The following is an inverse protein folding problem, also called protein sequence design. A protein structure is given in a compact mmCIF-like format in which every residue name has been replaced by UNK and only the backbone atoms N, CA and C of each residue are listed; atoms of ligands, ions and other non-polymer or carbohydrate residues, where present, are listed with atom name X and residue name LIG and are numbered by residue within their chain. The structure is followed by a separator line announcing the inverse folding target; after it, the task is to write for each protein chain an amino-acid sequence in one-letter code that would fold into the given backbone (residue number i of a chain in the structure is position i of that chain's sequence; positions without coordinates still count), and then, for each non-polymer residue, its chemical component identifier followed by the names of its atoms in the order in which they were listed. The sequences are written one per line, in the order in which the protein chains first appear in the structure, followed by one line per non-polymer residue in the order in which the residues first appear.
data_IF_971170251129
#
_entry.id   IF_971170251129
#
_cell.length_a   1.000
_cell.length_b   1.000
_cell.length_c   1.000
_cell.angle_alpha   90.00
_cell.angle_beta   90.00
_cell.angle_gamma   90.00
#
_symmetry.space_group_name_H-M   'P 1'
#
loop_
_entity.id
_entity.type
_entity.pdbx_description
1 polymer ?
#
# COMPACT_ATOMS: atom_id res chain seq x y z
N UNK A 1 66.45 -6.13 -0.67
CA UNK A 1 65.69 -6.63 0.15
C UNK A 1 64.49 -6.79 -0.22
N UNK A 2 63.86 -7.75 -0.61
CA UNK A 2 62.80 -8.33 -1.59
C UNK A 2 61.28 -8.12 -1.02
N UNK A 3 60.40 -7.73 -1.90
CA UNK A 3 59.11 -7.64 -1.11
C UNK A 3 58.25 -9.09 -0.81
N UNK A 4 58.85 -10.30 -0.98
CA UNK A 4 58.35 -11.33 -0.40
C UNK A 4 58.27 -11.53 0.87
N UNK A 5 59.58 -10.63 1.72
CA UNK A 5 60.04 -10.81 3.17
C UNK A 5 58.97 -10.29 4.01
N UNK A 6 58.11 -8.93 3.52
CA UNK A 6 57.02 -7.84 4.33
C UNK A 6 55.49 -8.44 4.01
N UNK A 7 55.60 -9.50 2.85
CA UNK A 7 54.25 -10.27 3.00
C UNK A 7 54.33 -11.71 4.37
N UNK A 8 55.36 -11.99 4.76
CA UNK A 8 55.70 -12.95 5.28
C UNK A 8 54.99 -13.10 6.80
N UNK A 9 55.17 -11.67 7.10
CA UNK A 9 55.01 -10.75 8.44
C UNK A 9 53.78 -10.48 8.56
N UNK A 10 52.49 -10.45 7.54
CA UNK A 10 51.37 -9.66 7.42
C UNK A 10 49.84 -11.36 7.13
N UNK A 11 50.24 -12.67 7.77
CA UNK A 11 49.67 -13.48 7.64
C UNK A 11 48.66 -12.99 6.57
N UNK A 12 48.46 -13.39 5.77
CA UNK A 12 47.52 -12.43 4.56
C UNK A 12 46.80 -14.29 3.59
N UNK A 13 47.41 -15.03 4.27
CA UNK A 13 46.76 -16.46 3.65
C UNK A 13 45.72 -16.88 4.18
N UNK A 14 45.42 -16.70 5.66
CA UNK A 14 44.82 -17.23 6.36
C UNK A 14 43.90 -15.78 6.32
N UNK A 15 44.07 -14.85 6.10
CA UNK A 15 42.52 -13.52 6.42
C UNK A 15 41.24 -13.94 4.98
N UNK A 16 42.15 -14.66 4.02
CA UNK A 16 40.96 -15.02 3.40
C UNK A 16 39.80 -15.85 3.49
N UNK A 17 40.38 -17.30 3.95
CA UNK A 17 39.78 -18.47 4.52
C UNK A 17 39.04 -18.24 5.73
N UNK A 18 39.45 -16.95 6.64
CA UNK A 18 38.95 -16.52 7.91
C UNK A 18 38.00 -15.24 7.51
N UNK A 19 38.04 -14.51 6.67
CA UNK A 19 36.85 -13.58 6.07
C UNK A 19 35.80 -14.49 5.60
N UNK A 20 36.08 -15.36 4.76
CA UNK A 20 34.90 -16.48 4.34
C UNK A 20 34.49 -17.32 5.44
N UNK A 21 35.19 -18.15 6.69
CA UNK A 21 33.85 -18.36 7.03
C UNK A 21 33.40 -17.36 8.45
N UNK A 22 34.17 -16.01 8.48
CA UNK A 22 33.26 -15.27 8.98
C UNK A 22 32.23 -14.80 8.67
N UNK A 23 32.07 -14.50 7.28
CA UNK A 23 31.08 -13.99 6.36
C UNK A 23 29.69 -15.32 6.39
N UNK A 24 30.67 -16.50 5.80
CA UNK A 24 29.47 -18.05 6.07
C UNK A 24 28.92 -17.88 7.45
N UNK A 25 29.45 -17.47 8.24
CA UNK A 25 29.13 -17.44 10.10
C UNK A 25 28.09 -16.78 10.30
N UNK A 26 28.41 -15.52 9.54
CA UNK A 26 27.57 -14.23 9.56
C UNK A 26 25.92 -14.95 8.84
N UNK A 27 26.07 -15.22 7.77
CA UNK A 27 24.84 -15.79 6.71
C UNK A 27 24.48 -16.50 7.58
N UNK A 28 24.36 -17.74 8.22
CA UNK A 28 24.02 -18.50 8.87
C UNK A 28 23.86 -18.04 10.67
N UNK A 29 24.32 -16.96 10.91
CA UNK A 29 23.65 -16.27 11.99
C UNK A 29 22.25 -15.39 11.90
N UNK A 30 22.32 -14.52 10.13
CA UNK A 30 21.58 -14.04 10.29
C UNK A 30 19.98 -14.91 9.44
N UNK A 31 20.31 -16.11 8.97
CA UNK A 31 19.47 -17.29 8.62
C UNK A 31 18.69 -17.66 10.05
N UNK A 32 19.19 -17.92 11.33
CA UNK A 32 19.11 -18.37 12.42
C UNK A 32 18.48 -17.16 13.01
N UNK A 33 18.39 -16.13 12.70
CA UNK A 33 17.73 -14.69 13.78
C UNK A 33 16.30 -14.66 12.79
N UNK A 34 16.40 -15.06 11.48
CA UNK A 34 15.22 -14.84 10.63
C UNK A 34 14.49 -16.14 11.22
N UNK A 35 15.13 -17.75 11.17
CA UNK A 35 14.47 -18.49 11.26
C UNK A 35 13.51 -18.24 13.46
N UNK A 36 14.33 -17.55 13.89
CA UNK A 36 13.70 -17.39 15.28
C UNK A 36 13.17 -16.52 15.73
N UNK A 37 12.94 -15.21 14.71
CA UNK A 37 12.13 -14.34 14.21
C UNK A 37 10.88 -14.74 13.91
N UNK A 38 10.63 -15.70 12.64
CA UNK A 38 9.77 -16.62 12.22
C UNK A 38 8.98 -17.18 13.71
N UNK A 39 9.67 -18.07 13.96
CA UNK A 39 9.51 -19.24 15.17
C UNK A 39 8.76 -18.21 16.17
N UNK A 40 9.01 -16.90 16.50
CA UNK A 40 8.24 -15.79 18.01
C UNK A 40 7.37 -15.51 17.33
N UNK A 41 7.23 -15.28 16.10
CA UNK A 41 6.00 -14.32 15.38
C UNK A 41 4.71 -15.70 15.59
N UNK A 42 5.38 -17.15 15.22
CA UNK A 42 4.25 -18.12 14.62
C UNK A 42 3.80 -18.30 16.55
N UNK A 43 4.34 -18.48 17.36
CA UNK A 43 4.41 -18.65 18.58
C UNK A 43 3.58 -17.64 19.20
N UNK A 44 4.23 -16.38 19.26
CA UNK A 44 3.53 -15.35 19.68
C UNK A 44 1.75 -15.29 19.29
N UNK A 45 1.79 -15.47 17.63
CA UNK A 45 0.36 -15.41 17.18
C UNK A 45 -0.53 -16.43 17.63
N UNK A 46 -0.14 -17.78 17.87
CA UNK A 46 -0.60 -18.73 18.70
C UNK A 46 -1.06 -18.59 20.55
N UNK A 47 -0.25 -18.26 20.64
CA UNK A 47 -0.21 -17.63 21.88
C UNK A 47 -0.97 -16.62 22.43
N UNK A 48 -1.13 -15.53 21.56
CA UNK A 48 -2.09 -14.06 21.67
C UNK A 48 -3.43 -14.45 21.06
N UNK A 49 -3.75 -15.12 20.11
CA UNK A 49 -5.13 -15.55 19.62
C UNK A 49 -5.62 -16.51 19.76
N UNK A 50 -4.89 -18.03 20.71
CA UNK A 50 -5.41 -18.86 21.01
C UNK A 50 -5.78 -20.07 19.40
N UNK A 51 -4.89 -20.20 18.82
CA UNK A 51 -5.26 -21.11 17.73
C UNK A 51 -5.33 -22.12 17.97
N UNK A 52 -6.53 -22.50 18.32
CA UNK A 52 -6.98 -24.24 18.44
C UNK A 52 -7.74 -24.80 16.54
N UNK A 53 -7.28 -25.95 16.69
CA UNK A 53 -7.89 -27.01 15.82
C UNK A 53 -8.30 -27.75 15.99
N UNK A 54 -9.50 -27.44 15.71
CA UNK A 54 -10.72 -28.82 16.00
C UNK A 54 -10.75 -29.78 14.98
N UNK A 55 -9.85 -30.76 15.25
CA UNK A 55 -9.82 -32.35 14.27
C UNK A 55 -10.93 -32.80 14.03
N UNK A 56 -12.18 -32.43 14.73
CA UNK A 56 -13.50 -33.04 14.64
C UNK A 56 -14.40 -32.59 13.33
N UNK A 57 -14.51 -31.11 13.01
CA UNK A 57 -14.59 -30.12 12.61
C UNK A 57 -14.38 -29.49 11.14
N UNK A 58 -12.84 -29.97 11.60
CA UNK A 58 -12.11 -29.24 10.40
C UNK A 58 -11.92 -27.69 10.39
N UNK A 59 -12.02 -27.38 11.72
CA UNK A 59 -12.45 -25.31 11.61
C UNK A 59 -11.24 -24.74 12.60
N UNK A 60 -10.55 -23.79 12.48
CA UNK A 60 -9.67 -23.35 12.81
C UNK A 60 -10.41 -22.57 13.61
N UNK A 61 -10.39 -22.32 15.27
CA UNK A 61 -10.92 -21.60 16.03
C UNK A 61 -9.83 -20.24 16.24
N UNK A 62 -9.76 -19.30 16.64
CA UNK A 62 -9.27 -18.44 17.25
C UNK A 62 -10.08 -16.98 18.09
N UNK A 63 -9.43 -16.71 18.77
CA UNK A 63 -9.81 -15.29 20.06
C UNK A 63 -8.89 -14.93 20.53
N UNK A 64 -8.74 -13.64 20.99
CA UNK A 64 -7.72 -12.87 21.69
C UNK A 64 -8.18 -13.39 22.85
N UNK A 65 -6.55 -13.88 23.28
CA UNK A 65 -6.31 -15.02 24.53
C UNK A 65 -6.05 -14.03 26.02
N UNK A 66 -6.15 -12.00 25.13
CA UNK A 66 -5.33 -11.76 26.42
C UNK A 66 -6.92 -10.39 26.77
N UNK A 67 -6.85 -9.61 27.97
CA UNK A 67 -8.03 -8.73 27.79
C UNK A 67 -7.33 -7.39 27.68
N UNK A 68 -8.38 -6.36 27.21
CA UNK A 68 -7.89 -5.01 27.44
C UNK A 68 -7.10 -4.06 28.45
N UNK A 69 -7.21 -4.95 29.56
CA UNK A 69 -5.71 -4.30 30.52
C UNK A 69 -4.75 -5.10 30.28
N UNK A 70 -4.47 -6.27 29.82
CA UNK A 70 -3.18 -6.83 29.47
C UNK A 70 -2.84 -6.15 28.19
N UNK A 71 -3.81 -6.01 27.07
CA UNK A 71 -3.24 -4.96 26.12
C UNK A 71 -2.74 -3.92 26.18
N UNK A 72 -2.99 -2.77 27.15
CA UNK A 72 -3.09 -1.85 27.67
C UNK A 72 -1.56 -1.61 28.65
N UNK A 73 -1.50 -2.74 28.89
CA UNK A 73 -0.54 -2.86 30.08
C UNK A 73 1.22 -3.06 29.39
N UNK A 74 0.92 -4.29 28.34
CA UNK A 74 1.65 -4.46 27.03
C UNK A 74 2.60 -3.21 26.81
N UNK A 75 1.55 -2.55 25.84
CA UNK A 75 1.54 -1.15 25.06
C UNK A 75 2.73 -0.06 26.31
N UNK A 76 2.09 0.04 27.54
CA UNK A 76 3.09 0.72 28.59
C UNK A 76 4.17 0.08 28.74
N UNK A 77 4.39 -1.22 28.61
CA UNK A 77 5.88 -1.46 28.89
C UNK A 77 6.59 -1.47 27.22
N UNK A 78 5.92 -1.63 26.55
CA UNK A 78 7.05 -1.64 24.79
C UNK A 78 7.23 -0.34 24.94
N UNK A 79 6.30 0.67 24.71
CA UNK A 79 6.44 2.05 24.13
C UNK A 79 7.66 2.53 24.68
N UNK A 80 8.25 2.29 26.45
CA UNK A 80 9.03 3.37 26.34
C UNK A 80 10.14 2.96 26.03
N UNK A 81 10.36 1.83 26.24
CA UNK A 81 11.93 1.28 25.46
C UNK A 81 11.84 1.34 23.86
N UNK A 82 10.73 1.07 23.43
CA UNK A 82 10.92 1.59 22.09
C UNK A 82 11.60 3.18 21.68
N UNK A 83 10.41 3.85 22.33
CA UNK A 83 11.16 5.14 22.09
C UNK A 83 12.80 5.28 22.38
N UNK A 84 13.17 4.61 23.13
CA UNK A 84 14.75 4.45 23.25
C UNK A 84 15.42 3.95 22.65
N UNK A 85 15.26 2.44 22.34
CA UNK A 85 15.69 1.87 20.61
C UNK A 85 15.65 2.97 19.80
N UNK A 86 14.42 3.76 19.76
CA UNK A 86 14.79 4.86 18.28
C UNK A 86 16.29 5.80 18.44
N UNK A 87 16.00 6.49 19.99
CA UNK A 87 16.79 7.26 20.39
C UNK A 87 18.42 6.86 20.26
N UNK A 88 18.56 5.78 20.37
CA UNK A 88 20.19 4.81 20.77
C UNK A 88 20.31 4.88 19.63
N UNK A 89 19.36 3.90 17.90
CA UNK A 89 19.37 4.13 17.04
C UNK A 89 19.88 5.31 16.16
N UNK A 90 19.30 6.63 16.30
CA UNK A 90 19.69 7.76 15.69
C UNK A 90 20.46 8.47 15.96
N UNK A 91 21.07 8.19 17.74
CA UNK A 91 22.16 8.71 17.92
C UNK A 91 23.42 8.04 17.55
N UNK A 92 23.15 6.87 17.34
CA UNK A 92 24.22 5.75 16.29
C UNK A 92 24.88 6.41 15.08
N UNK A 93 23.80 6.72 14.16
CA UNK A 93 23.71 7.38 12.67
C UNK A 93 24.23 8.77 12.73
N UNK A 94 24.22 9.48 13.85
CA UNK A 94 24.29 10.93 14.26
C UNK A 94 25.95 10.48 14.35
N UNK A 95 26.41 9.84 15.26
CA UNK A 95 27.87 9.74 15.81
C UNK A 95 28.64 9.03 14.52
N UNK A 96 27.97 8.29 13.80
CA UNK A 96 28.68 7.29 12.67
C UNK A 96 29.00 8.15 11.81
N UNK A 97 27.91 9.31 11.22
CA UNK A 97 28.13 10.25 9.99
C UNK A 97 28.95 11.38 11.01
N UNK A 98 28.76 11.81 11.83
CA UNK A 98 29.74 12.88 12.55
C UNK A 98 31.51 12.39 12.28
N UNK A 99 31.71 11.27 12.76
CA UNK A 99 33.25 10.32 12.28
C UNK A 99 33.31 10.14 10.69
N UNK A 100 32.30 10.12 10.21
CA UNK A 100 32.64 10.23 8.52
C UNK A 100 32.82 11.23 7.90
N UNK A 101 32.14 12.40 8.48
CA UNK A 101 32.70 13.86 8.22
C UNK A 101 33.97 14.35 8.58
N UNK A 102 34.10 14.19 9.80
CA UNK A 102 35.26 14.78 10.60
C UNK A 102 36.64 13.46 10.00
N UNK A 103 36.17 12.51 9.25
CA UNK A 103 37.49 11.59 8.14
C UNK A 103 37.93 12.37 7.07
N UNK A 104 37.19 13.31 6.22
CA UNK A 104 37.66 13.50 5.09
C UNK A 104 38.74 14.37 5.17
N UNK A 105 39.49 14.17 3.84
CA UNK A 105 40.73 15.55 3.75
C UNK A 105 40.28 16.24 3.12
N UNK A 106 41.41 17.06 3.60
CA UNK A 106 41.12 18.92 3.40
C UNK A 106 40.31 20.02 4.24
N UNK A 107 40.43 21.20 4.67
CA UNK A 107 39.98 21.46 5.85
C UNK A 107 38.57 22.41 5.46
N UNK A 108 38.15 22.76 4.16
CA UNK A 108 36.97 23.17 3.28
C UNK A 108 36.40 22.22 3.55
N UNK A 109 36.81 20.85 3.19
CA UNK A 109 35.44 19.97 3.06
C UNK A 109 34.74 19.00 3.99
N UNK A 110 35.93 18.88 5.00
CA UNK A 110 35.59 18.92 6.64
C UNK A 110 34.79 19.81 7.23
N UNK A 111 34.98 21.13 6.64
CA UNK A 111 34.16 22.49 7.78
C UNK A 111 32.61 22.18 6.75
N UNK A 112 32.49 22.11 5.47
CA UNK A 112 31.19 21.94 4.84
C UNK A 112 30.41 20.59 5.27
N UNK A 113 31.47 19.79 5.31
CA UNK A 113 30.87 18.50 6.17
C UNK A 113 30.30 18.41 7.12
N UNK A 114 30.90 18.99 7.97
CA UNK A 114 30.41 19.40 9.56
C UNK A 114 29.08 20.27 9.55
N UNK A 115 29.10 21.20 8.63
CA UNK A 115 27.94 22.07 8.60
C UNK A 115 26.66 21.30 7.78
N UNK A 116 27.21 20.60 6.86
CA UNK A 116 25.96 19.75 6.53
C UNK A 116 25.31 18.48 7.08
N UNK A 117 26.15 17.85 8.00
CA UNK A 117 26.01 17.24 9.45
C UNK A 117 25.14 17.68 10.58
N UNK A 118 25.35 18.97 10.60
CA UNK A 118 24.86 19.60 11.45
C UNK A 118 23.40 20.05 11.62
N UNK A 119 23.15 20.83 10.33
CA UNK A 119 21.87 20.85 9.60
C UNK A 119 21.10 19.72 9.35
N UNK A 120 21.80 18.55 9.09
CA UNK A 120 21.08 17.58 8.51
C UNK A 120 20.29 16.69 10.28
N UNK A 121 21.03 17.03 10.77
CA UNK A 121 21.46 15.99 12.53
C UNK A 121 20.25 16.62 13.45
N UNK A 122 20.35 18.10 13.30
CA UNK A 122 19.36 18.85 14.35
C UNK A 122 17.77 18.88 13.21
N UNK A 123 17.97 18.86 11.93
CA UNK A 123 16.24 17.91 11.01
C UNK A 123 16.09 17.13 11.58
N UNK A 124 16.71 15.91 11.79
CA UNK A 124 16.48 14.44 12.14
C UNK A 124 16.12 14.15 13.47
N UNK A 125 16.77 14.95 14.07
CA UNK A 125 16.67 14.70 15.89
C UNK A 125 14.89 15.73 16.19
N UNK A 126 14.89 16.75 15.21
CA UNK A 126 13.62 17.49 15.50
C UNK A 126 12.29 16.52 15.10
N UNK A 127 12.77 16.35 13.53
CA UNK A 127 11.13 14.98 13.46
C UNK A 127 11.34 13.94 13.97
N UNK A 128 12.54 13.51 14.56
CA UNK A 128 12.18 12.37 15.67
C UNK A 128 11.34 13.03 16.44
N UNK A 129 11.55 14.09 17.36
CA UNK A 129 11.37 14.48 18.54
C UNK A 129 9.64 15.01 18.49
N UNK A 130 9.65 15.54 17.64
CA UNK A 130 8.04 15.59 17.02
C UNK A 130 6.72 14.31 16.70
N UNK A 131 7.65 13.49 16.07
CA UNK A 131 7.19 12.08 15.56
C UNK A 131 6.58 11.07 17.26
N UNK A 132 7.34 11.36 18.21
CA UNK A 132 7.32 11.07 19.45
C UNK A 132 5.38 11.04 20.17
N UNK A 133 4.79 12.44 19.53
CA UNK A 133 3.53 12.89 20.16
C UNK A 133 2.57 11.72 19.57
N UNK A 134 2.64 11.58 18.21
CA UNK A 134 1.20 10.73 17.19
C UNK A 134 2.02 9.18 17.93
N UNK A 135 3.47 8.90 17.98
CA UNK A 135 3.54 7.58 18.55
C UNK A 135 3.22 7.29 19.70
N UNK A 136 3.52 8.15 20.88
CA UNK A 136 2.94 7.72 22.09
C UNK A 136 1.68 7.92 22.42
N UNK A 137 0.87 8.59 21.76
CA UNK A 137 -0.61 9.11 21.95
C UNK A 137 -1.25 7.19 21.84
N UNK A 138 -0.49 6.21 21.50
CA UNK A 138 -1.02 5.18 21.43
C UNK A 138 -1.43 4.57 23.27
N UNK A 139 -0.85 5.29 24.02
CA UNK A 139 -0.69 5.12 25.71
C UNK A 139 -0.90 6.63 26.26
N UNK A 140 -1.65 6.59 26.56
CA UNK A 140 -2.23 8.26 26.91
C UNK A 140 -1.23 8.86 28.30
N UNK A 141 -0.75 8.03 29.15
CA UNK A 141 0.45 8.10 30.36
C UNK A 141 1.87 8.70 29.90
N UNK A 142 1.84 7.67 29.00
CA UNK A 142 3.58 8.16 28.16
C UNK A 142 3.09 9.35 27.42
N UNK A 143 2.39 9.95 26.48
CA UNK A 143 2.22 11.10 25.85
C UNK A 143 2.56 12.21 26.87
N UNK A 144 1.50 12.24 27.86
CA UNK A 144 1.58 13.25 28.93
C UNK A 144 2.93 13.64 29.41
N UNK A 145 3.52 12.23 29.71
CA UNK A 145 5.21 12.15 29.96
C UNK A 145 6.09 12.71 29.24
N UNK A 146 5.70 13.46 28.17
CA UNK A 146 6.89 14.00 27.00
C UNK A 146 6.72 15.36 27.70
N UNK A 147 7.88 15.79 27.21
CA UNK A 147 8.75 17.12 27.65
C UNK A 147 7.78 18.34 26.79
N UNK A 148 6.97 19.03 27.63
CA UNK A 148 5.95 19.99 26.78
C UNK A 148 6.32 20.49 25.91
N UNK A 149 7.74 21.23 25.81
CA UNK A 149 8.36 21.84 24.34
C UNK A 149 7.98 20.81 23.04
N UNK A 150 8.35 19.37 23.32
CA UNK A 150 8.09 18.61 22.10
C UNK A 150 6.74 18.99 21.46
N UNK A 151 6.04 18.59 22.35
CA UNK A 151 4.47 19.17 22.06
C UNK A 151 3.69 20.09 21.48
N UNK A 152 4.49 21.34 21.98
CA UNK A 152 4.26 22.62 21.53
C UNK A 152 5.14 22.52 20.01
N UNK A 153 6.26 22.13 19.91
CA UNK A 153 6.63 21.69 18.58
C UNK A 153 6.18 21.07 17.25
N UNK A 154 5.35 19.99 17.58
CA UNK A 154 4.49 19.34 17.07
C UNK A 154 3.05 20.00 16.57
N UNK A 155 2.56 20.87 17.38
CA UNK A 155 1.60 21.71 17.25
C UNK A 155 1.57 22.88 16.15
N UNK A 156 3.19 23.42 16.32
CA UNK A 156 3.25 24.35 15.31
C UNK A 156 3.73 23.83 13.80
N UNK A 157 4.31 22.44 14.05
CA UNK A 157 4.00 22.02 12.09
C UNK A 157 3.15 21.13 12.12
N UNK A 158 2.15 21.16 12.45
CA UNK A 158 1.35 20.02 12.42
C UNK A 158 0.19 19.89 10.93
N UNK A 159 0.21 21.75 10.59
CA UNK A 159 -0.65 22.12 9.73
C UNK A 159 0.48 21.42 8.59
N UNK A 160 1.94 21.10 8.36
CA UNK A 160 2.46 20.81 7.31
C UNK A 160 2.82 19.34 7.16
N UNK A 161 2.07 18.45 8.35
CA UNK A 161 2.00 17.44 8.22
C UNK A 161 2.80 16.06 8.15
N UNK A 162 3.89 16.87 8.67
CA UNK A 162 5.26 16.10 8.49
C UNK A 162 5.53 14.72 9.64
N UNK A 163 5.08 14.53 10.31
CA UNK A 163 4.56 13.03 10.89
C UNK A 163 2.96 13.24 11.39
N UNK A 164 2.58 11.83 11.29
CA UNK A 164 1.35 11.62 11.49
C UNK A 164 1.14 10.68 12.71
N UNK A 165 -0.06 10.33 13.11
CA UNK A 165 -0.64 9.05 13.76
C UNK A 165 -0.64 7.51 12.99
N UNK A 166 0.01 6.91 12.86
CA UNK A 166 0.07 5.87 12.03
C UNK A 166 -1.24 4.57 12.41
N UNK A 167 -2.75 4.82 12.32
CA UNK A 167 -3.53 4.05 12.35
C UNK A 167 -4.71 4.29 11.27
N UNK A 168 -5.03 3.13 10.54
CA UNK A 168 -6.32 3.37 9.59
C UNK A 168 -6.62 3.71 9.72
N UNK A 169 -7.89 3.37 10.85
CA UNK A 169 -9.07 2.96 11.73
C UNK A 169 -8.81 2.81 13.47
N UNK A 170 -8.27 4.09 14.32
CA UNK A 170 -8.61 3.48 15.48
C UNK A 170 -9.23 3.52 16.53
N UNK A 171 -10.48 3.84 16.21
CA UNK A 171 -11.95 2.53 16.36
C UNK A 171 -12.29 2.18 15.52
N UNK A 172 -12.29 1.12 15.41
CA UNK A 172 -13.76 0.53 14.14
C UNK A 172 -14.89 0.64 14.65
N UNK A 173 -15.67 0.90 13.31
CA UNK A 173 -17.45 0.36 13.81
C UNK A 173 -17.99 -0.75 13.78
N UNK A 174 -19.09 -1.06 14.07
CA UNK A 174 -19.30 -2.48 13.73
C UNK A 174 -19.50 -3.22 15.04
N UNK A 175 -18.87 -2.88 16.04
CA UNK A 175 -18.68 -3.56 17.70
C UNK A 175 -20.57 -3.63 17.99
N UNK A 176 -21.61 -2.52 17.49
CA UNK A 176 -22.92 -2.86 17.73
C UNK A 176 -23.95 -3.21 16.46
N UNK A 177 -23.11 -3.23 15.29
CA UNK A 177 -23.66 -3.40 13.96
C UNK A 177 -22.84 -2.78 13.20
N UNK A 178 -22.64 -2.42 11.77
CA UNK A 178 -22.39 -1.84 10.87
C UNK A 178 -23.51 -1.12 10.49
N UNK A 179 -23.08 0.36 10.45
CA UNK A 179 -24.54 1.00 9.77
C UNK A 179 -24.25 1.18 8.54
N UNK A 180 -25.08 1.00 7.46
CA UNK A 180 -25.19 0.86 6.06
C UNK A 180 -25.88 1.93 5.59
N UNK A 181 -25.94 2.78 4.50
CA UNK A 181 -27.05 3.40 3.69
C UNK A 181 -27.67 2.59 2.91
N UNK A 182 -28.88 2.45 2.59
CA UNK A 182 -29.27 1.34 1.35
C UNK A 182 -30.02 2.45 0.44
N UNK A 183 -29.84 2.48 -0.64
CA UNK A 183 -30.41 3.59 -2.21
C UNK A 183 -31.77 2.47 -2.33
N UNK A 184 -32.72 3.33 -2.49
CA UNK A 184 -34.30 2.73 -2.96
C UNK A 184 -34.72 3.41 -4.12
N UNK A 185 -34.49 2.97 -5.59
CA UNK A 185 -35.14 3.32 -6.10
C UNK A 185 -36.92 3.22 -7.00
N UNK A 186 -37.54 4.02 -6.94
CA UNK A 186 -38.96 3.55 -7.46
C UNK A 186 -39.29 4.42 -8.63
N UNK A 187 -40.30 4.34 -9.37
CA UNK A 187 -40.65 4.83 -10.74
C UNK A 187 -42.29 5.58 -10.49
N UNK A 188 -43.19 4.84 -9.65
CA UNK A 188 -43.93 4.86 -9.24
C UNK A 188 -44.42 5.71 -7.43
N UNK A 189 -43.58 5.66 -7.12
CA UNK A 189 -43.14 6.27 -5.33
C UNK A 189 -43.74 5.38 -4.22
N UNK A 190 -44.62 4.14 -4.72
CA UNK A 190 -45.37 2.88 -4.09
C UNK A 190 -44.00 2.00 -4.34
N UNK A 191 -43.58 1.63 -4.74
CA UNK A 191 -42.86 -0.01 -5.02
C UNK A 191 -41.25 0.60 -5.09
N UNK A 192 -41.16 0.08 -4.04
CA UNK A 192 -39.26 0.28 -3.85
C UNK A 192 -38.33 -0.60 -4.05
N UNK A 193 -37.53 -0.73 -4.90
CA UNK A 193 -36.42 -1.55 -5.23
C UNK A 193 -35.21 -0.72 -4.79
N UNK A 194 -34.15 -1.96 -4.47
CA UNK A 194 -33.25 -1.65 -3.70
C UNK A 194 -31.92 -1.46 -4.50
N UNK A 195 -31.34 -0.65 -4.73
CA UNK A 195 -30.27 -0.56 -5.51
C UNK A 195 -28.69 -1.19 -4.61
N UNK A 196 -28.82 -2.15 -5.26
CA UNK A 196 -27.49 -3.00 -4.91
C UNK A 196 -25.68 -2.70 -4.99
N UNK A 197 -25.40 -2.47 -3.97
CA UNK A 197 -23.59 -2.47 -4.39
C UNK A 197 -22.90 -3.65 -4.59
N UNK A 198 -21.56 -3.90 -5.32
CA UNK A 198 -20.93 -4.59 -5.48
C UNK A 198 -20.77 -5.01 -4.22
N UNK A 199 -19.85 -4.55 -3.20
CA UNK A 199 -19.06 -4.37 -2.41
C UNK A 199 -19.45 -4.46 -1.32
N UNK A 200 -20.03 -3.61 -0.63
CA UNK A 200 -20.90 -3.42 0.68
C UNK A 200 -21.83 -4.47 1.27
N UNK A 201 -22.21 -4.47 2.73
CA UNK A 201 -23.31 -4.99 2.68
C UNK A 201 -24.38 -4.33 2.02
N UNK A 202 -25.56 -5.27 1.83
CA UNK A 202 -27.06 -5.12 1.01
C UNK A 202 -27.84 -6.15 0.83
N UNK A 203 -27.86 -7.37 0.13
CA UNK A 203 -28.69 -8.27 0.15
C UNK A 203 -28.25 -9.61 1.09
N UNK A 204 -29.10 -9.47 2.13
CA UNK A 204 -28.96 -10.84 3.06
C UNK A 204 -28.09 -11.87 3.01
N UNK A 205 -28.51 -12.82 2.05
CA UNK A 205 -28.19 -13.93 1.48
C UNK A 205 -26.72 -13.92 0.81
N UNK A 206 -26.31 -12.42 0.36
CA UNK A 206 -24.78 -12.66 -0.43
C UNK A 206 -23.73 -12.83 0.75
N UNK A 207 -22.55 -13.28 0.48
CA UNK A 207 -21.20 -13.16 1.86
C UNK A 207 -21.00 -12.02 1.26
N UNK A 208 -19.72 -11.53 2.21
CA UNK A 208 -18.97 -10.57 2.06
C UNK A 208 -17.77 -10.88 0.58
N UNK A 209 -17.59 -10.45 -0.22
CA UNK A 209 -16.72 -10.54 -1.55
C UNK A 209 -14.95 -10.20 -0.81
N UNK A 210 -14.29 -11.06 -1.11
CA UNK A 210 -12.79 -10.80 -0.81
C UNK A 210 -12.44 -10.19 -2.61
N UNK A 211 -12.18 -8.72 -1.48
CA UNK A 211 -12.05 -7.41 -2.73
C UNK A 211 -10.32 -7.38 -2.99
N UNK A 212 -9.44 -7.42 -2.07
CA UNK A 212 -8.53 -7.26 -1.85
C UNK A 212 -7.87 -7.58 -2.85
N UNK A 213 -6.58 -6.81 -3.84
CA UNK A 213 -6.06 -5.54 -3.47
C UNK A 213 -6.95 -4.72 -3.99
N UNK A 214 -7.97 -4.49 -4.73
CA UNK A 214 -8.96 -3.57 -4.98
C UNK A 214 -9.52 -2.77 -3.21
N UNK A 215 -9.53 -1.48 -4.03
CA UNK A 215 -10.13 -0.36 -2.77
C UNK A 215 -11.22 0.28 -3.00
N UNK A 216 -12.37 -0.54 -3.34
CA UNK A 216 -14.02 -0.17 -3.79
C UNK A 216 -13.76 1.38 -3.49
N UNK A 217 -13.79 2.01 -3.83
CA UNK A 217 -13.82 3.87 -3.69
C UNK A 217 -15.13 4.69 -3.14
N UNK A 218 -16.47 4.17 -3.99
CA UNK A 218 -17.83 4.07 -3.59
C UNK A 218 -18.77 3.90 -2.70
N UNK A 219 -18.20 2.30 -2.09
CA UNK A 219 -18.95 1.63 -0.98
C UNK A 219 -17.90 2.14 0.03
N UNK A 220 -16.47 1.99 0.06
CA UNK A 220 -15.56 3.19 1.19
C UNK A 220 -16.31 3.97 1.57
N UNK A 221 -16.58 5.28 0.59
CA UNK A 221 -17.22 6.82 1.15
C UNK A 221 -18.94 5.86 1.51
N UNK A 222 -19.77 5.00 1.16
CA UNK A 222 -20.84 5.04 1.75
C UNK A 222 -20.85 4.18 3.14
N UNK A 223 -19.94 3.63 3.50
CA UNK A 223 -19.43 3.58 4.72
C UNK A 223 -19.71 4.64 5.97
N UNK A 224 -18.59 5.28 5.44
CA UNK A 224 -18.38 6.59 6.14
C UNK A 224 -19.58 7.57 6.16
N UNK A 225 -19.99 7.82 5.13
CA UNK A 225 -21.83 8.41 4.46
C UNK A 225 -22.77 7.87 6.16
N UNK A 226 -22.24 6.70 6.26
CA UNK A 226 -22.92 6.21 7.02
C UNK A 226 -23.13 6.19 8.37
N UNK A 227 -21.64 6.74 9.57
CA UNK A 227 -21.66 7.09 10.39
C UNK A 227 -21.90 8.48 10.91
N UNK A 228 -22.50 9.23 9.90
CA UNK A 228 -23.09 10.68 10.31
C UNK A 228 -24.82 10.79 9.88
N UNK A 229 -24.82 12.12 9.61
CA UNK A 229 -26.01 12.48 8.59
C UNK A 229 -25.83 13.04 7.67
N UNK A 230 -26.17 12.55 6.55
CA UNK A 230 -26.51 12.99 4.92
C UNK A 230 -26.24 14.58 4.74
N UNK A 231 -26.05 15.33 5.26
CA UNK A 231 -25.11 16.87 5.15
C UNK A 231 -23.82 16.36 5.32
N UNK A 232 -23.09 15.52 6.16
CA UNK A 232 -21.88 15.58 6.51
C UNK A 232 -21.35 14.75 5.14
N UNK A 233 -22.48 14.51 4.27
CA UNK A 233 -21.50 13.42 3.08
C UNK A 233 -22.20 14.46 1.74
N UNK A 234 -22.07 15.82 1.41
CA UNK A 234 -22.62 16.28 0.09
C UNK A 234 -21.80 15.64 -1.13
N UNK A 235 -21.71 15.18 -1.13
CA UNK A 235 -21.18 14.47 -2.57
C UNK A 235 -22.28 13.02 -3.01
N UNK A 236 -23.36 12.73 -1.72
CA UNK A 236 -24.59 11.43 -1.76
C UNK A 236 -25.03 12.57 -2.40
N UNK A 237 -25.75 13.86 -2.21
CA UNK A 237 -26.37 14.42 -2.84
C UNK A 237 -26.40 14.70 -4.54
N UNK A 238 -25.01 14.55 -5.24
CA UNK A 238 -24.90 14.48 -6.43
C UNK A 238 -25.22 13.29 -6.79
N UNK A 239 -24.70 11.59 -5.90
CA UNK A 239 -24.96 10.69 -6.74
C UNK A 239 -26.55 10.75 -6.24
N UNK A 240 -27.13 10.67 -5.80
CA UNK A 240 -28.94 10.43 -5.99
C UNK A 240 -29.25 11.44 -7.31
N UNK A 241 -28.58 12.63 -7.64
CA UNK A 241 -29.11 13.46 -8.64
C UNK A 241 -28.84 12.48 -9.79
N UNK A 242 -27.14 12.34 -9.96
CA UNK A 242 -26.63 11.43 -10.81
C UNK A 242 -27.64 10.57 -11.05
N UNK A 243 -28.10 9.35 -10.28
CA UNK A 243 -28.66 8.38 -10.69
C UNK A 243 -30.05 8.54 -10.61
N UNK A 244 -30.65 9.71 -10.37
CA UNK A 244 -32.00 10.02 -10.88
C UNK A 244 -31.91 10.58 -12.34
N UNK A 245 -30.76 10.79 -13.37
CA UNK A 245 -30.64 11.45 -14.38
C UNK A 245 -30.20 10.08 -15.58
N UNK A 246 -30.08 8.62 -14.61
CA UNK A 246 -29.61 7.90 -15.48
C UNK A 246 -27.84 7.77 -16.04
N UNK A 247 -26.91 8.50 -15.52
CA UNK A 247 -26.15 8.51 -15.72
C UNK A 247 -25.18 7.25 -15.85
N UNK A 248 -24.34 6.64 -16.48
CA UNK A 248 -24.29 5.56 -17.01
C UNK A 248 -22.87 5.28 -16.13
N UNK A 249 -22.10 6.56 -15.90
CA UNK A 249 -20.45 6.11 -15.61
C UNK A 249 -21.05 6.51 -14.37
N UNK A 250 -22.28 6.65 -13.38
CA UNK A 250 -22.49 6.40 -12.26
C UNK A 250 -22.86 5.39 -12.18
N UNK A 251 -23.37 4.78 -12.65
CA UNK A 251 -24.44 3.57 -12.38
C UNK A 251 -23.06 2.40 -12.64
N UNK A 252 -21.89 2.76 -13.24
CA UNK A 252 -21.25 1.45 -13.35
C UNK A 252 -20.01 1.95 -11.74
N UNK A 253 -19.99 2.89 -11.34
CA UNK A 253 -19.50 2.94 -9.99
C UNK A 253 -20.00 1.97 -8.48
N UNK A 254 -21.63 1.63 -9.23
CA UNK A 254 -22.38 1.02 -7.98
C UNK A 254 -22.17 -0.30 -8.43
N UNK A 255 -22.35 -0.55 -10.24
CA UNK A 255 -22.56 -1.78 -10.69
C UNK A 255 -22.05 -2.08 -12.14
N UNK A 256 -20.93 -2.80 -12.20
CA UNK A 256 -19.74 -2.94 -13.25
C UNK A 256 -21.00 -3.68 -13.97
N UNK A 257 -21.57 -4.90 -13.64
CA UNK A 257 -22.47 -5.28 -14.65
C UNK A 257 -24.32 -4.61 -14.37
N UNK A 258 -24.57 -3.71 -15.67
CA UNK A 258 -25.42 -3.12 -15.72
C UNK A 258 -26.83 -3.91 -15.73
N UNK A 259 -26.75 -4.97 -16.62
CA UNK A 259 -27.92 -5.66 -16.32
C UNK A 259 -28.04 -6.33 -14.73
N UNK A 260 -27.52 -6.22 -13.61
CA UNK A 260 -28.12 -6.11 -12.93
C UNK A 260 -28.16 -4.91 -11.69
N UNK A 261 -28.34 -3.93 -12.84
CA UNK A 261 -28.99 -2.71 -11.83
C UNK A 261 -30.26 -2.76 -12.08
N UNK A 262 -31.07 -2.24 -11.13
CA UNK A 262 -32.71 -2.58 -11.57
C UNK A 262 -33.39 -1.50 -12.65
N UNK A 263 -32.35 -0.28 -12.36
CA UNK A 263 -33.32 0.76 -13.04
C UNK A 263 -32.25 0.86 -14.87
N UNK A 264 -32.03 -0.52 -15.25
CA UNK A 264 -31.13 -0.45 -16.35
C UNK A 264 -31.88 0.15 -17.32
N UNK A 265 -32.97 -0.37 -17.85
CA UNK A 265 -33.50 0.08 -19.03
C UNK A 265 -34.32 1.85 -19.03
N UNK A 266 -34.64 1.88 -17.64
CA UNK A 266 -35.08 3.43 -17.57
C UNK A 266 -34.58 4.00 -16.29
N UNK A 267 -33.87 4.96 -15.99
CA UNK A 267 -33.79 5.63 -14.74
C UNK A 267 -35.07 5.22 -13.71
N UNK A 268 -34.73 5.89 -12.36
CA UNK A 268 -35.72 5.60 -11.36
C UNK A 268 -36.55 7.29 -11.23
N UNK A 269 -37.84 7.47 -11.52
CA UNK A 269 -38.42 8.84 -11.30
C UNK A 269 -38.41 9.09 -9.85
N UNK A 270 -38.20 8.20 -8.74
CA UNK A 270 -37.84 8.71 -7.37
C UNK A 270 -36.98 7.60 -7.04
N UNK A 271 -36.18 8.25 -6.23
CA UNK A 271 -35.04 7.56 -5.06
C UNK A 271 -34.89 8.12 -3.34
N UNK A 272 -34.67 6.88 -2.46
CA UNK A 272 -34.86 7.75 -1.37
C UNK A 272 -33.79 6.44 -0.58
N UNK A 273 -33.21 7.15 0.81
CA UNK A 273 -32.00 6.28 1.22
C UNK A 273 -32.78 5.82 2.81
N UNK A 274 -32.29 4.68 3.45
CA UNK A 274 -32.02 4.43 4.27
C UNK A 274 -30.98 3.49 5.35
N UNK A 275 -31.19 4.09 6.73
CA UNK A 275 -29.86 3.86 7.19
C UNK A 275 -30.34 2.35 7.95
N UNK A 276 -29.75 1.28 7.41
CA UNK A 276 -29.65 -0.24 8.69
C UNK A 276 -28.53 0.14 9.59
N UNK A 277 -28.70 -0.90 10.51
CA UNK A 277 -27.62 -1.37 11.30
C UNK A 277 -27.44 -2.78 10.73
N UNK A 278 -26.44 -4.19 10.32
CA UNK A 278 -26.06 -4.63 9.93
C UNK A 278 -25.47 -5.51 10.89
N UNK A 279 -25.48 -6.86 11.07
CA UNK A 279 -24.71 -7.76 11.87
C UNK A 279 -24.92 -9.02 10.89
N UNK A 280 -23.16 -9.71 11.05
CA UNK A 280 -23.35 -11.79 10.68
C UNK A 280 -25.00 -12.27 11.31
N UNK A 281 -25.45 -12.94 10.67
CA UNK A 281 -25.97 -14.13 11.53
C UNK A 281 -25.98 -14.53 12.49
N UNK A 282 -25.87 -15.37 13.48
CA UNK A 282 -25.91 -16.29 14.35
C UNK A 282 -26.15 -17.55 14.07
N UNK A 283 -24.92 -18.22 14.39
CA UNK A 283 -25.39 -19.76 14.42
C UNK A 283 -26.68 -20.45 15.33
N UNK A 284 -27.23 -21.47 14.68
CA UNK A 284 -28.59 -21.95 15.30
C UNK A 284 -28.01 -22.51 16.53
N UNK A 285 -28.94 -22.77 17.65
CA UNK A 285 -28.66 -23.51 18.52
C UNK A 285 -28.24 -24.76 18.40
N UNK A 286 -28.74 -25.88 17.36
CA UNK A 286 -28.10 -27.15 16.78
C UNK A 286 -27.08 -26.77 15.99
N UNK A 287 -26.44 -25.71 15.62
CA UNK A 287 -25.02 -25.20 15.39
C UNK A 287 -25.33 -25.42 13.77
N UNK A 288 -26.45 -25.36 13.15
CA UNK A 288 -26.18 -25.08 11.38
C UNK A 288 -26.43 -23.66 11.48
N UNK A 289 -26.13 -23.50 9.97
CA UNK A 289 -25.79 -21.51 9.85
C UNK A 289 -27.00 -21.00 9.46
N UNK A 290 -27.35 -19.83 9.67
CA UNK A 290 -28.76 -19.36 8.57
C UNK A 290 -28.22 -19.22 7.30
N UNK A 291 -29.21 -19.17 6.51
CA UNK A 291 -29.15 -19.29 4.86
C UNK A 291 -28.64 -17.87 4.74
N UNK A 292 -28.86 -17.01 5.50
CA UNK A 292 -28.83 -15.59 5.47
C UNK A 292 -27.24 -15.13 5.75
N UNK A 293 -26.43 -14.56 5.51
CA UNK A 293 -25.36 -14.06 5.67
C UNK A 293 -25.38 -12.62 6.64
N UNK A 294 -26.56 -11.95 6.40
CA UNK A 294 -26.61 -10.99 7.50
C UNK A 294 -27.91 -10.61 8.11
N UNK A 295 -27.97 -10.10 9.15
CA UNK A 295 -29.42 -9.42 10.04
C UNK A 295 -29.34 -8.29 9.77
N UNK A 296 -30.43 -7.17 9.76
CA UNK A 296 -30.75 -6.02 9.38
C UNK A 296 -31.23 -5.44 10.71
N UNK A 297 -31.46 -4.42 11.12
CA UNK A 297 -32.50 -3.57 11.77
C UNK A 297 -32.41 -1.85 11.21
N UNK A 298 -33.68 -2.06 10.33
CA UNK A 298 -33.96 -0.19 10.27
C UNK A 298 -33.75 0.57 11.47
N UNK A 299 -32.31 1.65 11.02
CA UNK A 299 -32.19 2.34 12.08
C UNK A 299 -32.68 3.49 11.73
N UNK A 300 -32.87 4.76 10.69
CA UNK A 300 -33.56 5.88 10.63
C UNK A 300 -33.26 6.12 8.90
N UNK A 301 -34.61 7.47 8.58
CA UNK A 301 -34.39 7.86 7.22
C UNK A 301 -32.72 8.14 7.16
N UNK A 302 -32.53 8.21 5.85
CA UNK A 302 -30.98 8.90 6.07
C UNK A 302 -31.28 9.85 4.66
N UNK A 303 -31.78 9.56 3.77
CA UNK A 303 -32.54 10.76 2.78
C UNK A 303 -33.53 10.98 2.34
N UNK A 304 -34.13 12.06 2.21
CA UNK A 304 -35.64 12.04 1.85
C UNK A 304 -36.12 11.17 0.65
N UNK A 305 -37.20 10.76 0.17
CA UNK A 305 -37.53 11.09 -1.16
C UNK A 305 -37.32 12.19 -2.28
N UNK A 306 -36.94 12.20 -3.23
CA UNK A 306 -36.53 13.13 -4.41
C UNK A 306 -36.76 12.65 -5.43
N UNK A 307 -36.65 13.68 -6.28
CA UNK A 307 -36.96 13.35 -8.06
C UNK A 307 -36.52 14.35 -8.82
N UNK A 308 -36.01 14.32 -10.02
CA UNK A 308 -35.80 15.42 -10.82
C UNK A 308 -36.90 16.64 -10.54
N UNK A 309 -36.54 17.64 -10.42
CA UNK A 309 -37.07 19.02 -10.05
C UNK A 309 -37.65 19.26 -9.30
N UNK A 310 -37.70 18.41 -7.45
CA UNK A 310 -37.58 18.22 -6.62
C UNK A 310 -36.70 19.63 -5.77
N UNK A 311 -37.60 20.65 -4.96
CA UNK A 311 -37.06 21.58 -4.45
C UNK A 311 -36.06 21.54 -3.71
N UNK A 312 -35.99 20.42 -2.44
CA UNK A 312 -35.18 19.77 -1.52
C UNK A 312 -33.68 19.73 -2.09
N UNK A 313 -34.15 18.62 -3.10
CA UNK A 313 -32.83 18.43 -4.30
C UNK A 313 -32.15 19.66 -4.67
N UNK A 314 -32.73 20.64 -5.28
CA UNK A 314 -32.22 21.70 -5.64
C UNK A 314 -31.38 21.97 -4.78
N UNK A 315 -32.07 22.79 -3.47
CA UNK A 315 -31.77 22.82 -2.40
C UNK A 315 -29.99 22.63 -2.20
N UNK A 316 -29.99 21.44 -1.95
CA UNK A 316 -28.95 20.60 -1.62
C UNK A 316 -27.94 20.78 -2.43
N UNK A 317 -28.36 20.73 -3.88
CA UNK A 317 -27.13 20.82 -5.02
C UNK A 317 -26.75 22.56 -4.91
N UNK A 318 -27.42 23.19 -4.71
CA UNK A 318 -27.20 24.40 -4.90
C UNK A 318 -26.11 25.29 -3.63
N UNK A 319 -26.57 24.96 -2.46
CA UNK A 319 -25.77 25.39 -0.80
C UNK A 319 -24.35 24.05 -0.96
N UNK A 320 -24.43 23.42 -1.83
CA UNK A 320 -23.00 22.43 -2.00
C UNK A 320 -22.38 23.22 -3.20
N UNK A 321 -22.63 24.04 -4.21
CA UNK A 321 -22.16 24.11 -5.03
C UNK A 321 -22.11 23.35 -6.39
N UNK A 322 -23.13 22.03 -6.36
CA UNK A 322 -22.89 20.56 -7.11
C UNK A 322 -23.71 21.17 -8.32
N UNK A 323 -24.40 22.13 -8.53
CA UNK A 323 -25.71 22.41 -9.39
C UNK A 323 -25.02 22.82 -10.92
N UNK A 324 -24.10 23.51 -10.42
CA UNK A 324 -23.35 24.08 -11.47
C UNK A 324 -22.44 23.11 -12.21
N UNK A 325 -22.35 23.78 -13.67
CA UNK A 325 -21.69 22.19 -14.48
C UNK A 325 -20.37 22.86 -14.24
N UNK A 326 -19.73 21.73 -13.61
CA UNK A 326 -18.33 21.57 -13.68
C UNK A 326 -17.66 21.87 -14.53
N UNK A 327 -16.70 23.12 -14.72
CA UNK A 327 -16.22 23.52 -15.61
C UNK A 327 -15.44 22.25 -16.68
N UNK A 328 -15.69 22.29 -18.12
CA UNK A 328 -15.36 21.12 -18.78
C UNK A 328 -13.73 21.14 -18.57
N UNK A 329 -13.84 19.44 -18.08
CA UNK A 329 -12.87 18.76 -17.62
C UNK A 329 -11.86 18.83 -18.69
N UNK A 330 -10.80 19.38 -18.72
CA UNK A 330 -9.52 20.12 -20.04
C UNK A 330 -8.93 18.12 -20.26
N UNK A 331 -10.07 17.84 -20.96
CA UNK A 331 -9.36 16.39 -21.73
C UNK A 331 -7.80 16.25 -22.87
N UNK A 332 -7.07 16.19 -21.62
CA UNK A 332 -5.58 15.93 -21.65
C UNK A 332 -5.60 14.88 -23.54
N UNK A 333 -5.66 15.48 -24.45
CA UNK A 333 -5.10 14.49 -26.06
C UNK A 333 -3.88 13.90 -26.10
N UNK A 334 -2.63 13.71 -24.60
CA UNK A 334 -1.59 13.09 -24.78
C UNK A 334 -1.76 12.03 -25.01
N UNK A 335 -0.67 11.23 -25.61
CA UNK A 335 -0.33 9.72 -25.90
C UNK A 335 -1.03 9.11 -24.96
N UNK A 336 -0.36 9.15 -23.28
CA UNK A 336 -0.78 8.56 -22.35
C UNK A 336 -1.94 8.79 -22.00
N UNK A 337 -2.87 9.72 -22.25
CA UNK A 337 -4.41 9.68 -22.02
C UNK A 337 -5.08 8.94 -22.91
N UNK A 338 -4.68 9.09 -24.09
CA UNK A 338 -5.69 8.25 -24.95
C UNK A 338 -5.26 6.73 -24.46
N UNK A 339 -4.07 6.48 -24.51
CA UNK A 339 -4.02 4.95 -24.08
C UNK A 339 -4.96 4.31 -22.61
N UNK A 340 -4.77 5.42 -21.63
CA UNK A 340 -5.42 5.15 -20.62
C UNK A 340 -6.98 5.20 -20.53
N UNK A 341 -7.25 5.51 -21.64
CA UNK A 341 -9.50 6.02 -22.06
C UNK A 341 -9.37 4.59 -22.83
N UNK A 342 -8.59 4.39 -24.05
CA UNK A 342 -8.43 3.08 -24.30
C UNK A 342 -8.12 1.75 -23.58
N UNK A 343 -7.55 1.50 -22.80
CA UNK A 343 -7.72 0.27 -21.85
C UNK A 343 -8.95 0.24 -21.40
N UNK A 344 -9.18 1.65 -20.52
CA UNK A 344 -10.12 1.68 -19.73
C UNK A 344 -11.37 0.89 -20.32
N UNK A 345 -11.80 1.73 -21.94
CA UNK A 345 -12.63 1.33 -22.97
C UNK A 345 -12.82 -0.52 -22.79
N UNK A 346 -11.70 -1.25 -22.85
CA UNK A 346 -11.25 -2.57 -23.34
C UNK A 346 -11.65 -3.64 -22.12
N UNK A 347 -11.52 -2.76 -20.63
CA UNK A 347 -11.69 -3.58 -19.29
C UNK A 347 -13.49 -2.99 -18.92
N UNK A 348 -14.32 -2.42 -19.57
CA UNK A 348 -15.53 -2.16 -19.27
C UNK A 348 -16.32 -3.15 -19.38
N UNK A 349 -16.85 -2.85 -17.81
CA UNK A 349 -17.71 -4.47 -17.89
C UNK A 349 -17.32 -5.33 -17.03
N UNK A 350 -15.66 -5.17 -16.81
CA UNK A 350 -14.63 -6.22 -15.75
C UNK A 350 -14.50 -6.30 -14.15
N UNK A 351 -15.26 -6.64 -13.23
CA UNK A 351 -15.18 -6.04 -12.04
C UNK A 351 -13.69 -6.13 -11.96
N UNK A 352 -13.18 -5.06 -10.97
CA UNK A 352 -11.65 -4.26 -10.65
C UNK A 352 -11.10 -5.62 -9.91
N UNK A 353 -11.62 -6.17 -8.79
CA UNK A 353 -11.01 -7.24 -7.93
C UNK A 353 -10.21 -8.67 -9.29
N UNK A 354 -11.30 -8.47 -10.07
CA UNK A 354 -10.84 -10.11 -11.09
C UNK A 354 -10.00 -9.39 -12.07
N UNK A 355 -9.38 -8.05 -12.44
CA UNK A 355 -8.91 -7.59 -13.64
C UNK A 355 -7.26 -7.39 -12.57
N UNK A 356 -7.19 -7.56 -11.37
CA UNK A 356 -6.28 -6.84 -10.37
C UNK A 356 -5.32 -8.16 -10.52
N UNK A 357 -6.43 -9.40 -9.66
CA UNK A 357 -6.08 -10.63 -9.91
C UNK A 357 -5.45 -11.42 -10.92
N UNK A 358 -6.00 -11.19 -11.85
CA UNK A 358 -5.38 -11.79 -12.96
C UNK A 358 -4.18 -11.37 -13.83
N UNK A 359 -3.94 -9.88 -13.41
CA UNK A 359 -2.53 -9.29 -13.89
C UNK A 359 -1.47 -10.03 -12.47
N UNK A 360 -2.01 -9.80 -11.24
CA UNK A 360 -0.88 -10.75 -10.39
C UNK A 360 -0.82 -12.39 -10.61
N UNK A 361 -1.33 -12.81 -11.03
CA UNK A 361 -1.39 -13.87 -11.56
C UNK A 361 -0.86 -14.58 -12.44
N UNK A 362 -0.62 -13.47 -13.47
CA UNK A 362 0.15 -13.60 -14.78
C UNK A 362 1.32 -13.00 -14.71
N UNK A 363 1.47 -11.99 -13.63
CA UNK A 363 2.96 -11.70 -13.28
C UNK A 363 3.56 -12.94 -12.47
N UNK A 364 2.97 -13.58 -11.80
CA UNK A 364 3.44 -14.60 -10.48
C UNK A 364 4.04 -15.84 -12.01
N UNK A 365 2.93 -16.33 -12.85
CA UNK A 365 3.36 -16.92 -14.15
C UNK A 365 4.23 -17.05 -14.67
N UNK A 366 4.73 -15.79 -14.92
CA UNK A 366 5.36 -15.28 -15.63
C UNK A 366 6.67 -15.36 -15.05
N UNK A 367 7.02 -14.73 -14.01
CA UNK A 367 8.26 -14.95 -13.06
C UNK A 367 8.60 -16.61 -12.57
N UNK A 368 7.38 -17.39 -12.27
CA UNK A 368 7.88 -18.89 -12.26
C UNK A 368 8.26 -19.60 -13.39
N UNK A 369 7.68 -19.38 -14.61
CA UNK A 369 8.19 -19.52 -15.83
C UNK A 369 9.78 -19.31 -16.23
N UNK A 370 10.39 -17.77 -16.15
CA UNK A 370 11.57 -17.19 -16.11
C UNK A 370 12.76 -18.06 -15.39
N UNK A 371 11.86 -18.51 -14.06
CA UNK A 371 13.00 -19.15 -12.89
C UNK A 371 13.19 -20.61 -13.24
N UNK A 372 12.08 -21.12 -13.98
CA UNK A 372 12.16 -22.39 -14.80
C UNK A 372 12.72 -22.47 -15.98
N UNK A 373 12.83 -21.37 -16.35
CA UNK A 373 13.66 -21.48 -17.83
C UNK A 373 15.22 -21.32 -17.68
N UNK A 374 15.49 -20.24 -16.40
CA UNK A 374 16.81 -20.01 -15.98
C UNK A 374 17.48 -21.44 -15.28
N UNK A 375 16.76 -22.38 -14.37
CA UNK A 375 17.00 -23.09 -13.62
C UNK A 375 17.85 -24.08 -14.80
N UNK A 376 16.70 -24.63 -16.37
CA UNK A 376 16.93 -25.80 -17.05
C UNK A 376 18.33 -25.13 -17.59
N UNK A 377 18.29 -23.64 -18.36
CA UNK A 377 20.00 -23.53 -18.77
C UNK A 377 20.96 -23.70 -17.77
N UNK A 378 20.73 -23.21 -16.50
CA UNK A 378 21.88 -23.52 -15.85
C UNK A 378 22.50 -25.36 -15.43
N UNK A 379 20.89 -25.99 -15.33
CA UNK A 379 21.45 -27.75 -15.39
C UNK A 379 22.17 -27.97 -16.76
N UNK A 380 21.67 -27.42 -17.82
CA UNK A 380 22.59 -27.66 -19.42
C UNK A 380 23.35 -27.70 -19.28
N UNK A 381 23.97 -26.40 -18.80
CA UNK A 381 25.31 -26.17 -18.25
C UNK A 381 26.10 -26.76 -16.96
N UNK A 382 25.51 -27.28 -16.09
CA UNK A 382 26.20 -28.36 -14.84
C UNK A 382 26.70 -29.76 -15.60
N UNK A 383 26.03 -29.92 -16.81
CA UNK A 383 25.81 -31.52 -17.11
C UNK A 383 28.07 -31.88 -17.53
N UNK A 384 28.72 -32.78 -17.12
CA UNK A 384 30.09 -32.83 -17.37
C UNK A 384 29.53 -33.31 -18.82
N UNK A 385 30.60 -33.18 -19.80
CA UNK A 385 30.45 -33.76 -21.49
C UNK A 385 31.23 -35.58 -20.74
N UNK A 386 30.62 -36.46 -21.05
CA UNK A 386 30.71 -37.96 -20.99
C UNK A 386 32.10 -38.18 -21.46
N UNK A 387 32.93 -38.27 -21.49
CA UNK A 387 34.53 -38.93 -22.57
C UNK A 387 33.86 -40.18 -22.67
N UNK A 388 33.60 -40.60 -24.48
CA UNK A 388 34.39 -41.91 -25.25
C UNK A 388 35.52 -41.64 -25.79
N UNK A 389 36.09 -41.74 -25.11
CA UNK A 389 37.78 -42.44 -25.12
C UNK A 389 37.26 -43.90 -25.60
N UNK A 390 37.89 -43.61 -27.21
CA UNK A 390 38.83 -45.40 -27.44
C UNK A 390 39.50 -45.44 -28.09
N UNK A 391 40.74 -45.55 -27.89
CA UNK A 391 42.10 -45.97 -28.78
C UNK A 391 42.18 -45.36 -29.76
N UNK A 392 42.93 -44.59 -30.53
CA UNK A 392 44.01 -44.99 -31.04
C UNK A 392 45.50 -44.33 -30.72
N UNK A 393 46.55 -45.24 -30.15
CA UNK A 393 48.02 -44.11 -30.27
C UNK A 393 48.32 -45.07 -31.56
N UNK A 394 49.13 -44.70 -32.05
CA UNK A 394 50.34 -45.73 -33.04
C UNK A 394 50.96 -44.64 -33.50
N UNK A 395 52.37 -44.15 -33.64
CA UNK A 395 53.53 -43.64 -34.11
C UNK A 395 53.58 -42.98 -35.58
N UNK A 396 53.79 -41.99 -35.71
CA UNK A 396 55.19 -41.37 -36.27
C UNK A 396 54.83 -40.82 -37.91
N UNK A 397 55.50 -39.69 -38.23
CA UNK A 397 55.97 -39.11 -39.14
C UNK A 397 55.24 -38.79 -40.15
N UNK A 398 55.96 -37.44 -41.32
CA UNK A 398 55.36 -37.74 -42.77
C UNK A 398 54.31 -36.55 -43.07
N UNK A 399 55.07 -35.13 -43.41
CA UNK A 399 55.05 -34.12 -44.33
C UNK A 399 53.57 -34.18 -44.95
N UNK A 400 52.62 -32.97 -44.90
CA UNK A 400 52.12 -31.85 -46.11
C UNK A 400 51.60 -32.84 -47.32
N UNK A 401 50.18 -32.08 -47.17
CA UNK A 401 49.67 -31.61 -48.75
C UNK A 401 48.44 -32.43 -48.84
N UNK A 402 46.97 -32.65 -48.68
CA UNK A 402 46.65 -32.22 -49.52
C UNK A 402 44.87 -31.95 -49.28
N UNK A 403 44.05 -30.93 -50.13
CA UNK A 403 42.49 -30.67 -50.09
C UNK A 403 41.65 -30.21 -48.83
N UNK A 404 41.57 -29.28 -48.34
CA UNK A 404 40.60 -28.82 -48.32
C UNK A 404 38.74 -29.29 -48.53
N UNK A 405 38.02 -29.04 -47.44
CA UNK A 405 36.65 -28.44 -47.93
C UNK A 405 35.78 -28.29 -46.44
N UNK A 406 34.98 -27.61 -46.12
CA UNK A 406 34.14 -26.93 -45.34
C UNK A 406 34.42 -26.58 -44.18
N UNK A 407 34.50 -25.52 -43.53
CA UNK A 407 33.89 -24.57 -43.01
C UNK A 407 34.60 -23.33 -42.05
N UNK A 408 34.44 -22.22 -43.35
CA UNK A 408 34.12 -20.99 -42.34
C UNK A 408 32.96 -20.56 -42.26
N UNK A 409 32.48 -19.25 -41.63
CA UNK A 409 31.83 -18.67 -41.27
C UNK A 409 31.12 -19.50 -39.90
N UNK A 410 31.93 -18.76 -38.60
CA UNK A 410 30.74 -17.70 -37.45
C UNK A 410 32.75 -17.05 -36.56
N UNK A 411 33.23 -16.46 -36.71
CA UNK A 411 34.10 -15.85 -35.89
C UNK A 411 34.44 -14.45 -36.51
N UNK A 412 33.96 -13.92 -36.78
CA UNK A 412 34.27 -11.80 -36.94
C UNK A 412 33.00 -11.30 -37.55
N UNK A 413 32.48 -11.10 -36.26
CA UNK A 413 31.27 -9.31 -36.36
C UNK A 413 30.79 -9.44 -35.02
N UNK A 414 31.87 -9.43 -33.77
CA UNK A 414 31.51 -8.66 -32.34
C UNK A 414 33.10 -7.78 -31.80
N UNK A 415 33.15 -6.81 -32.78
CA UNK A 415 34.31 -5.80 -32.80
C UNK A 415 33.90 -5.02 -33.66
N UNK A 416 33.55 -3.38 -33.38
CA UNK A 416 33.44 -1.98 -34.25
C UNK A 416 32.03 -1.89 -34.80
N UNK A 417 31.42 -0.82 -33.47
CA UNK A 417 30.64 -0.13 -33.19
C UNK A 417 30.29 0.58 -32.38
N UNK A 418 31.56 0.80 -31.54
CA UNK A 418 30.99 2.10 -30.82
C UNK A 418 32.62 2.86 -31.09
N UNK A 419 32.34 4.32 -32.25
CA UNK A 419 32.92 5.52 -31.81
C UNK A 419 32.84 6.43 -32.93
N UNK A 420 32.69 7.88 -32.42
CA UNK A 420 32.41 8.95 -33.45
C UNK A 420 30.85 8.97 -34.49
N UNK A 421 29.97 9.79 -33.47
CA UNK A 421 30.06 11.05 -34.05
C UNK A 421 29.02 11.82 -32.58
N UNK A 422 29.84 13.36 -32.75
CA UNK A 422 29.33 14.36 -32.05
C UNK A 422 29.47 15.71 -32.49
N UNK A 423 28.31 16.42 -32.52
CA UNK A 423 28.61 18.07 -32.49
C UNK A 423 27.28 18.83 -31.79
N UNK A 424 27.50 19.60 -30.65
CA UNK A 424 26.77 21.07 -30.49
C UNK A 424 25.48 20.62 -30.16
N UNK A 425 24.54 21.42 -28.91
CA UNK A 425 24.04 22.63 -29.00
C UNK A 425 24.19 23.35 -27.56
N UNK A 426 24.78 24.41 -27.01
CA UNK A 426 23.93 24.99 -25.71
C UNK A 426 23.05 26.26 -26.06
N UNK A 427 22.49 26.18 -24.74
CA UNK A 427 21.76 27.25 -24.74
C UNK A 427 20.81 27.04 -23.49
N UNK A 428 21.33 28.07 -22.46
CA UNK A 428 20.54 29.21 -21.99
C UNK A 428 19.44 28.41 -21.09
N UNK A 429 19.61 28.46 -19.77
CA UNK A 429 18.29 28.39 -18.42
C UNK A 429 18.45 30.24 -17.92
N UNK A 430 17.29 30.18 -18.59
CA UNK A 430 16.73 31.58 -17.65
C UNK A 430 16.14 31.03 -16.07
N UNK A 431 16.58 32.22 -15.56
CA UNK A 431 15.88 33.21 -14.43
C UNK A 431 14.84 33.39 -15.08
N UNK A 432 13.67 32.96 -13.97
CA UNK A 432 12.94 34.07 -13.71
C UNK A 432 12.41 33.98 -12.01
N UNK A 433 13.06 34.94 -11.38
CA UNK A 433 12.44 35.69 -10.39
C UNK A 433 11.01 35.99 -10.42
N UNK A 434 10.20 36.37 -8.84
CA UNK A 434 8.71 37.04 -9.04
C UNK A 434 8.24 36.63 -7.97
N UNK A 435 8.64 37.96 -7.09
CA UNK A 435 7.61 38.00 -5.90
C UNK A 435 6.57 38.55 -6.23
N UNK A 436 5.88 37.85 -5.28
CA UNK A 436 4.89 38.84 -4.96
C UNK A 436 4.21 38.76 -3.23
N UNK A 437 3.93 39.84 -2.65
CA UNK A 437 3.67 39.93 -0.99
C UNK A 437 2.20 40.36 -1.06
N UNK A 438 1.61 39.67 -0.07
CA UNK A 438 0.87 40.48 1.34
C UNK A 438 -0.92 39.82 0.99
N UNK A 439 -0.89 39.82 2.18
CA UNK A 439 -2.59 39.98 3.23
C UNK A 439 -3.31 38.94 2.93
N UNK A 440 -3.57 38.45 4.18
CA UNK A 440 -4.87 38.26 4.76
C UNK A 440 -5.18 37.24 5.55
N UNK A 441 -5.64 38.17 6.53
CA UNK A 441 -6.08 37.72 8.35
C UNK A 441 -7.57 36.60 8.54
N UNK A 442 -7.32 36.13 9.27
CA UNK A 442 -8.30 35.55 10.43
C UNK A 442 -9.93 34.39 10.05
N UNK A 443 -9.87 33.27 10.68
CA UNK A 443 -10.46 32.88 11.63
C UNK A 443 -10.31 31.18 11.73
N UNK A 444 -9.95 31.18 12.67
CA UNK A 444 -10.58 30.02 14.37
C UNK A 444 -11.60 28.81 13.38
N UNK A 445 -11.10 27.76 13.73
CA UNK A 445 -11.81 27.20 15.13
C UNK A 445 -11.44 25.82 15.12
N UNK A 446 -11.05 25.91 16.67
CA UNK A 446 -11.17 24.84 17.19
C UNK A 446 -12.04 23.31 17.17
N UNK A 447 -12.04 22.15 17.01
CA UNK A 447 -12.92 21.09 17.42
C UNK A 447 -12.25 20.49 18.48
N UNK A 448 -12.89 20.79 19.27
CA UNK A 448 -12.98 20.08 20.75
C UNK A 448 -14.32 18.77 20.17
N UNK A 449 -13.78 17.48 20.25
CA UNK A 449 -15.12 16.36 20.42
C UNK A 449 -14.86 15.81 21.15
N UNK A 450 -16.24 16.47 22.44
CA UNK A 450 -16.52 15.66 23.34
C UNK A 450 -17.53 14.24 22.78
N UNK A 451 -16.58 13.51 24.48
CA UNK A 451 -16.66 12.10 24.55
C UNK A 451 -17.93 11.82 25.49
N UNK A 452 -19.30 12.01 24.96
CA UNK A 452 -19.93 11.00 24.86
C UNK A 452 -20.83 10.23 23.97
N UNK A 453 -20.73 8.83 23.56
CA UNK A 453 -21.90 7.85 23.49
C UNK A 453 -21.22 6.56 23.17
#
# INVERSE_FOLDING_TARGET
LDDQHVRFWLCKTDRVEVEKNVSKLLSWLSFLLELAVWSLLIFGTISCFDLQYDKTKNVVSSHTAYTYHQFNQFLKTVTIPCVWIGVLSLTWEMITSMFRCACVSGFLRRFWGMVQWSVFAAASASLFAVSLVPFTFIEYDSNARLWPGVRQAFEVVDRYQLVNSYGLFRRMTGVGGRPEVIIEGSNDAVTWTEIEFMYKPGNLSAPPPVVTPHQPRLDWQMWFAALGPHTQAPWFTSLMYRLLQGKRDVIELIQTDVSRYPFHQQPPAYLRAHRYRYWFTEPKADGSYPQRWWRRVYDEEFYPIVHLGNTFLDSMLNQYGLKDKSPPRRVSNTTVAQMVRWFRSQVRGVPAPMLIWTLIACSATFSLIQVLLNKTKRARQTMPACNVSEKASNHTDAVADSCSDLREETREQQTEEEEEDGTKSEEEVEKSDGDEDREEDRMEKEDIFDESF
#
